data_IF_253649307012
#
_entry.id   IF_253649307012
#
_cell.length_a   1.000
_cell.length_b   1.000
_cell.length_c   1.000
_cell.angle_alpha   90.00
_cell.angle_beta   90.00
_cell.angle_gamma   90.00
#
_symmetry.space_group_name_H-M   'P 1'
#
loop_
_entity.id
_entity.type
_entity.pdbx_description
1 polymer ?
#
# COMPACT_ATOMS: atom_id res chain seq x y z
N UNK A 1 20.24 3.90 7.85
CA UNK A 1 19.94 5.66 7.48
C UNK A 1 19.37 5.59 5.89
N UNK A 2 20.42 5.20 4.60
CA UNK A 2 19.78 4.68 3.26
C UNK A 2 18.43 3.75 3.11
N UNK A 3 18.01 2.91 3.73
CA UNK A 3 17.11 2.04 3.54
C UNK A 3 15.95 2.58 4.13
N UNK A 4 15.78 3.27 4.94
CA UNK A 4 14.96 4.06 6.19
C UNK A 4 14.05 4.79 4.68
N UNK A 5 15.01 5.67 4.23
CA UNK A 5 15.12 6.88 2.66
C UNK A 5 13.97 6.27 1.66
N UNK A 6 14.69 5.03 1.28
CA UNK A 6 14.56 4.36 0.29
C UNK A 6 12.74 3.64 0.07
N UNK A 7 12.71 3.31 1.65
CA UNK A 7 10.89 2.61 1.85
C UNK A 7 10.17 3.78 1.61
N UNK A 8 10.33 4.90 2.36
CA UNK A 8 9.87 6.09 2.46
C UNK A 8 9.16 6.40 1.25
N UNK A 9 10.96 6.87 0.59
CA UNK A 9 10.47 6.98 -1.35
C UNK A 9 9.65 6.72 -2.29
N UNK A 10 9.90 5.35 -1.72
CA UNK A 10 8.68 4.27 -2.15
C UNK A 10 7.29 3.62 -2.05
N UNK A 11 7.15 4.32 -0.81
CA UNK A 11 5.79 4.82 -0.40
C UNK A 11 5.07 5.95 -0.71
N UNK A 12 5.88 7.08 -0.80
CA UNK A 12 4.95 8.27 -1.52
C UNK A 12 5.05 7.89 -3.10
N UNK A 13 5.66 7.06 -3.97
CA UNK A 13 5.56 6.85 -5.01
C UNK A 13 4.71 5.88 -5.33
N UNK A 14 4.01 5.20 -4.44
CA UNK A 14 2.92 4.00 -4.70
C UNK A 14 1.43 4.99 -4.53
N UNK A 15 1.84 5.82 -3.34
CA UNK A 15 0.75 7.01 -3.08
C UNK A 15 0.67 8.18 -4.13
N UNK A 16 1.64 8.00 -5.08
CA UNK A 16 1.53 9.38 -6.07
C UNK A 16 0.81 8.88 -7.47
N UNK A 17 0.93 7.65 -7.56
CA UNK A 17 0.69 6.57 -8.71
C UNK A 17 -0.89 6.44 -8.43
N UNK A 18 -0.96 5.67 -7.21
CA UNK A 18 -2.24 5.64 -6.61
C UNK A 18 -3.69 6.63 -6.62
N UNK A 19 -2.75 7.92 -6.37
CA UNK A 19 -4.09 9.37 -6.71
C UNK A 19 -4.42 9.43 -8.07
N UNK A 20 -3.20 9.46 -8.68
CA UNK A 20 -3.74 9.55 -10.28
C UNK A 20 -4.38 8.76 -10.69
N UNK A 21 -3.96 7.18 -10.68
CA UNK A 21 -4.86 5.90 -10.99
C UNK A 21 -6.49 6.23 -10.37
N UNK A 22 -6.82 7.00 -9.30
CA UNK A 22 -7.76 7.48 -9.04
C UNK A 22 -8.15 8.04 -9.77
N UNK A 23 -7.31 9.48 -9.88
CA UNK A 23 -8.38 10.26 -10.52
C UNK A 23 -8.66 10.02 -11.95
N UNK A 24 -8.23 9.00 -12.71
CA UNK A 24 -8.65 8.68 -13.96
C UNK A 24 -9.62 7.70 -14.17
N UNK A 25 -9.53 6.69 -13.25
CA UNK A 25 -10.75 5.79 -12.96
C UNK A 25 -11.95 5.83 -12.13
N UNK A 26 -11.50 6.77 -11.20
CA UNK A 26 -13.24 7.18 -10.56
C UNK A 26 -14.30 7.68 -11.27
N UNK A 27 -14.37 7.75 -12.46
CA UNK A 27 -15.24 7.63 -13.29
C UNK A 27 -15.97 6.49 -13.78
N UNK A 28 -15.64 5.36 -13.54
CA UNK A 28 -15.95 3.90 -13.71
C UNK A 28 -16.54 3.56 -12.11
N UNK A 29 -17.69 3.90 -11.93
CA UNK A 29 -18.52 3.20 -10.78
C UNK A 29 -17.63 2.35 -9.67
N UNK A 30 -17.32 2.29 -8.63
CA UNK A 30 -16.73 1.09 -7.75
C UNK A 30 -15.92 0.17 -7.97
N UNK A 31 -15.50 0.12 -9.32
CA UNK A 31 -14.49 -0.59 -10.38
C UNK A 31 -13.15 -0.30 -10.30
N UNK A 32 -13.42 1.05 -10.89
CA UNK A 32 -12.18 2.17 -10.96
C UNK A 32 -11.46 2.40 -9.70
N UNK A 33 -11.87 2.55 -9.05
CA UNK A 33 -11.29 3.08 -7.38
C UNK A 33 -11.14 1.67 -6.99
N UNK A 34 -11.87 0.21 -7.33
CA UNK A 34 -11.40 -0.93 -6.78
C UNK A 34 -10.40 -1.19 -7.50
N UNK A 35 -10.05 -0.79 -8.59
CA UNK A 35 -9.07 -1.41 -9.89
C UNK A 35 -7.27 -0.60 -9.11
N UNK A 36 -7.85 0.42 -8.98
CA UNK A 36 -6.98 1.33 -8.43
C UNK A 36 -6.30 1.32 -7.39
N UNK A 37 -6.91 0.76 -6.16
CA UNK A 37 -6.67 0.31 -4.98
C UNK A 37 -5.91 -1.10 -4.70
N UNK A 38 -6.36 -1.99 -5.55
CA UNK A 38 -5.61 -3.29 -6.00
C UNK A 38 -4.09 -2.82 -6.38
N UNK A 39 -3.65 -2.05 -7.22
CA UNK A 39 -2.54 -1.99 -7.49
C UNK A 39 -1.82 -1.32 -6.89
N UNK A 40 -2.51 -0.32 -6.03
CA UNK A 40 -1.72 0.51 -4.53
C UNK A 40 -1.32 -0.49 -3.76
N UNK A 41 -2.31 -1.51 -3.41
CA UNK A 41 -2.19 -2.83 -2.53
C UNK A 41 -1.30 -3.86 -2.94
N UNK A 42 -0.72 -4.35 -4.05
CA UNK A 42 -0.14 -5.02 -4.66
C UNK A 42 1.65 -4.30 -4.76
N UNK A 43 1.61 -3.05 -4.90
CA UNK A 43 2.80 -2.30 -4.92
C UNK A 43 3.15 -2.23 -3.69
N UNK A 44 2.27 -1.90 -1.98
CA UNK A 44 2.52 -1.71 -1.38
C UNK A 44 3.73 -2.32 -0.45
N UNK A 45 2.99 -3.88 -0.93
CA UNK A 45 3.70 -5.43 -0.28
C UNK A 45 4.05 -5.68 1.25
N UNK A 46 3.26 -5.29 2.28
CA UNK A 46 3.00 -5.22 3.30
C UNK A 46 1.80 -4.70 4.27
N UNK A 47 1.72 -5.05 5.19
CA UNK A 47 0.78 -5.42 6.19
C UNK A 47 -0.89 -4.37 6.20
N UNK A 48 -1.56 -5.41 6.15
CA UNK A 48 -2.83 -5.42 5.34
C UNK A 48 -3.23 -3.63 6.00
N UNK A 49 -3.22 -3.48 7.13
CA UNK A 49 -3.60 -2.38 7.76
C UNK A 49 -2.96 -0.78 7.05
N UNK A 50 -1.54 -1.00 6.39
CA UNK A 50 -0.70 0.09 6.19
C UNK A 50 -0.99 0.25 4.48
N UNK A 51 -1.23 -0.80 3.88
CA UNK A 51 -1.87 -1.14 2.74
C UNK A 51 -3.08 0.05 2.31
N UNK A 52 -4.49 -0.31 3.74
CA UNK A 52 -5.48 -0.20 3.28
C UNK A 52 -5.88 1.24 3.61
N UNK A 53 -4.09 2.14 4.53
CA UNK A 53 -4.91 3.38 5.06
C UNK A 53 -3.84 4.32 3.39
N UNK A 54 -2.87 3.33 2.75
CA UNK A 54 -2.29 3.81 1.46
C UNK A 54 -3.26 4.01 0.33
N UNK A 55 -4.08 2.69 0.52
CA UNK A 55 -5.33 3.11 -0.78
C UNK A 55 -6.14 4.25 -0.26
N UNK A 56 -6.44 4.69 1.02
CA UNK A 56 -7.62 5.65 1.42
C UNK A 56 -6.64 6.92 1.27
N UNK A 57 -5.90 6.73 1.64
CA UNK A 57 -4.82 8.40 1.34
C UNK A 57 -4.35 8.61 -0.10
N UNK A 58 -4.16 7.65 -1.43
CA UNK A 58 -4.27 7.89 -2.35
C UNK A 58 -5.40 8.21 -2.77
N UNK A 59 -6.56 7.48 -1.99
CA UNK A 59 -7.93 8.19 -3.08
C UNK A 59 -8.46 9.61 -2.47
N UNK A 60 -7.99 10.10 -1.24
CA UNK A 60 -8.05 11.45 -0.87
C UNK A 60 -7.58 12.70 -1.79
N UNK A 61 -6.34 12.10 -2.13
CA UNK A 61 -4.60 12.89 -2.60
C UNK A 61 -5.68 13.14 -4.51
N UNK A 62 -6.22 11.66 -4.92
CA UNK A 62 -6.89 11.76 -5.79
C UNK A 62 -8.24 12.54 -5.88
N UNK A 63 -8.72 12.67 -5.12
CA UNK A 63 -10.10 13.62 -5.03
C UNK A 63 -9.92 14.86 -5.17
N UNK A 64 -8.46 15.20 -4.47
CA UNK A 64 -8.20 16.66 -4.19
C UNK A 64 -7.90 16.98 -5.87
N UNK A 65 -7.51 16.16 -6.55
CA UNK A 65 -6.51 16.53 -8.20
C UNK A 65 -7.98 16.39 -8.69
N UNK A 66 -8.93 15.84 -9.00
CA UNK A 66 -10.30 16.02 -9.53
C UNK A 66 -10.78 17.21 -8.92
N UNK A 67 -10.79 17.60 -8.16
CA UNK A 67 -11.79 19.08 -7.55
C UNK A 67 -10.58 20.47 -7.80
N UNK A 68 -9.22 20.67 -7.61
CA UNK A 68 -8.40 21.42 -7.94
C UNK A 68 -8.67 21.35 -9.70
N UNK A 69 -8.56 20.04 -10.61
CA UNK A 69 -9.37 20.24 -12.23
C UNK A 69 -10.57 20.78 -12.51
N UNK A 70 -11.84 20.72 -11.70
CA UNK A 70 -12.69 21.16 -11.97
C UNK A 70 -12.89 22.66 -11.65
N UNK A 71 -12.39 22.93 -10.38
CA UNK A 71 -12.15 24.58 -10.10
C UNK A 71 -11.50 25.12 -11.34
N UNK A 72 -10.32 24.26 -11.52
CA UNK A 72 -9.48 25.11 -12.52
C UNK A 72 -9.85 25.35 -14.50
N UNK A 73 -10.37 24.40 -14.64
CA UNK A 73 -11.71 24.62 -15.97
C UNK A 73 -13.16 25.33 -15.79
N UNK A 74 -13.22 25.92 -14.61
CA UNK A 74 -14.45 26.85 -14.35
C UNK A 74 -15.75 25.46 -14.63
N UNK A 75 -16.16 24.34 -14.13
CA UNK A 75 -17.02 23.35 -13.85
C UNK A 75 -18.33 24.29 -13.39
N UNK A 76 -18.04 25.26 -12.51
CA UNK A 76 -19.08 26.18 -11.35
C UNK A 76 -19.30 27.48 -11.60
N UNK A 77 -18.65 28.00 -12.62
CA UNK A 77 -18.84 29.47 -13.19
C UNK A 77 -19.99 29.72 -14.37
N UNK A 78 -21.11 30.60 -13.74
CA UNK A 78 -22.31 30.56 -13.94
C UNK A 78 -23.68 30.25 -13.36
N UNK A 79 -23.32 29.28 -12.55
CA UNK A 79 -24.32 28.44 -11.58
C UNK A 79 -24.79 29.22 -10.43
N UNK A 80 -25.65 29.11 -10.11
CA UNK A 80 -26.48 29.53 -8.52
C UNK A 80 -25.84 28.82 -7.44
N UNK A 81 -25.79 29.63 -6.73
CA UNK A 81 -25.39 28.61 -5.08
C UNK A 81 -25.81 27.67 -4.84
N UNK A 82 -27.13 27.05 -5.72
CA UNK A 82 -27.91 26.04 -4.73
C UNK A 82 -27.27 25.52 -5.86
N UNK A 83 -27.10 24.78 -7.00
CA UNK A 83 -26.52 24.17 -8.41
C UNK A 83 -25.64 23.96 -7.79
N UNK A 84 -24.32 24.40 -7.33
CA UNK A 84 -23.04 24.44 -6.96
C UNK A 84 -22.62 23.38 -5.29
N UNK A 85 -23.68 24.04 -4.87
CA UNK A 85 -23.59 23.20 -3.25
C UNK A 85 -24.42 21.89 -3.74
N UNK A 86 -25.45 21.54 -4.42
CA UNK A 86 -25.86 20.09 -4.75
C UNK A 86 -24.73 19.00 -5.36
N UNK A 87 -23.96 20.06 -6.74
CA UNK A 87 -23.32 19.31 -7.32
C UNK A 87 -21.98 19.03 -6.32
N UNK A 88 -21.41 19.85 -5.59
CA UNK A 88 -20.31 19.54 -4.53
C UNK A 88 -20.85 18.83 -3.96
N UNK A 89 -22.07 18.21 -3.10
CA UNK A 89 -22.24 17.35 -2.11
C UNK A 89 -22.44 16.28 -2.89
N UNK A 90 -22.79 15.72 -3.95
CA UNK A 90 -22.90 14.20 -5.29
C UNK A 90 -21.41 13.98 -5.15
N UNK A 91 -20.43 15.06 -5.73
CA UNK A 91 -19.21 15.03 -6.27
C UNK A 91 -18.69 14.23 -4.88
N UNK A 92 -18.64 14.93 -3.65
CA UNK A 92 -18.52 14.51 -2.45
C UNK A 92 -18.86 12.96 -1.89
N UNK A 93 -20.12 12.20 -1.82
CA UNK A 93 -20.54 11.49 -1.63
C UNK A 93 -19.75 10.24 -2.73
N UNK A 94 -20.26 10.65 -3.69
CA UNK A 94 -19.49 9.56 -4.93
C UNK A 94 -17.91 9.33 -4.47
N UNK A 95 -17.19 10.49 -3.88
CA UNK A 95 -15.47 10.00 -3.73
C UNK A 95 -15.78 9.50 -2.68
N UNK A 96 -16.09 9.82 -1.67
CA UNK A 96 -16.35 9.33 0.01
C UNK A 96 -16.05 7.71 -0.24
N UNK A 97 -17.06 7.32 -0.99
CA UNK A 97 -17.79 5.68 -1.02
C UNK A 97 -16.22 4.97 -2.65
N UNK A 98 -16.10 6.06 -3.55
CA UNK A 98 -14.51 5.79 -4.09
C UNK A 98 -13.44 5.27 -3.57
N UNK A 99 -13.23 6.75 -2.43
CA UNK A 99 -11.93 5.96 -1.39
C UNK A 99 -12.16 5.25 -0.42
N UNK A 100 -13.10 4.96 0.18
CA UNK A 100 -13.20 3.69 0.98
C UNK A 100 -13.46 2.31 -0.01
N UNK A 101 -13.97 2.26 -0.91
CA UNK A 101 -13.63 1.00 -2.47
C UNK A 101 -11.89 0.84 -2.71
N UNK A 102 -11.30 2.66 -2.82
CA UNK A 102 -9.84 1.82 -3.10
C UNK A 102 -9.00 1.65 -1.87
N UNK A 103 -9.34 2.00 -0.74
CA UNK A 103 -8.92 1.46 0.63
C UNK A 103 -9.04 -0.18 0.50
N UNK A 104 -10.33 -0.63 0.31
CA UNK A 104 -10.43 -2.29 0.36
C UNK A 104 -9.78 -3.01 -0.61
N UNK A 105 -9.88 -1.83 -2.20
CA UNK A 105 -9.04 -2.88 -2.91
C UNK A 105 -7.98 -3.21 -2.52
N UNK A 106 -7.17 -1.76 -1.99
CA UNK A 106 -5.60 -2.04 -1.48
C UNK A 106 -5.40 -3.18 -0.44
N UNK A 107 -6.49 -3.55 0.20
CA UNK A 107 -6.38 -4.66 0.71
C UNK A 107 -6.45 -5.95 0.20
N UNK A 108 -7.18 -6.22 -0.79
CA UNK A 108 -7.24 -6.65 -1.45
C UNK A 108 -5.44 -7.19 -2.06
N UNK A 109 -5.84 -6.39 -2.73
CA UNK A 109 -4.59 -6.39 -3.56
C UNK A 109 -3.30 -6.56 -2.69
N UNK A 110 -3.13 -6.34 -1.60
CA UNK A 110 -1.85 -6.81 -0.52
C UNK A 110 -2.36 -8.26 -0.19
N UNK A 111 -3.16 -8.50 0.20
CA UNK A 111 -3.26 -10.17 0.14
C UNK A 111 -3.25 -10.93 -0.84
N UNK A 112 -3.56 -10.59 -2.16
CA UNK A 112 -3.04 -11.55 -3.16
C UNK A 112 -1.28 -11.30 -3.50
N UNK A 113 -1.13 -10.16 -2.99
CA UNK A 113 0.26 -10.01 -2.98
C UNK A 113 1.10 -11.45 -2.32
N UNK A 114 0.37 -11.05 -0.86
CA UNK A 114 1.53 -12.11 0.07
C UNK A 114 0.42 -13.74 -0.25
N UNK A 115 -0.35 -14.17 -1.04
CA UNK A 115 -0.81 -15.46 -1.27
C UNK A 115 0.34 -15.92 -2.81
N UNK A 116 -0.19 -14.94 -3.83
CA UNK A 116 1.45 -15.46 -4.94
C UNK A 116 2.37 -15.87 -4.32
N UNK A 117 3.03 -15.18 -3.44
CA UNK A 117 4.58 -15.21 -2.60
C UNK A 117 4.82 -16.49 -2.45
N UNK A 118 3.17 -17.14 -1.38
CA UNK A 118 3.64 -17.94 -0.82
C UNK A 118 3.22 -19.49 -2.10
N UNK A 119 2.78 -19.30 -2.79
CA UNK A 119 2.33 -20.22 -4.03
C UNK A 119 3.24 -20.30 -5.07
N UNK A 120 4.33 -19.13 -4.97
CA UNK A 120 5.65 -19.11 -5.50
C UNK A 120 6.93 -20.04 -5.18
N UNK A 121 6.42 -20.04 -3.73
CA UNK A 121 7.31 -20.29 -3.01
C UNK A 121 7.28 -21.77 -2.68
N UNK A 122 6.35 -22.25 -2.69
CA UNK A 122 5.41 -23.73 -3.28
C UNK A 122 6.00 -24.64 -4.76
N UNK A 123 5.37 -23.90 -5.11
CA UNK A 123 6.16 -24.51 -6.53
C UNK A 123 7.48 -24.71 -7.24
N UNK A 124 8.25 -23.25 -6.47
CA UNK A 124 9.65 -23.75 -6.84
C UNK A 124 10.58 -24.90 -5.66
N UNK A 125 10.56 -25.51 -5.43
CA UNK A 125 11.14 -26.56 -5.01
C UNK A 125 12.56 -26.76 -6.03
N UNK A 126 11.85 -26.59 -7.95
CA UNK A 126 12.52 -26.83 -8.78
C UNK A 126 13.15 -25.63 -9.52
N UNK A 127 13.14 -24.71 -9.34
CA UNK A 127 13.48 -23.45 -9.59
C UNK A 127 14.88 -22.97 -8.76
N UNK A 128 15.10 -23.32 -8.07
CA UNK A 128 16.31 -23.46 -7.22
C UNK A 128 17.50 -24.03 -7.22
N UNK A 129 17.77 -24.79 -8.48
CA UNK A 129 18.78 -25.40 -8.57
C UNK A 129 19.96 -24.87 -9.29
N UNK A 130 19.38 -23.25 -9.55
CA UNK A 130 20.78 -22.53 -10.27
C UNK A 130 21.17 -21.31 -9.67
N UNK A 131 21.43 -21.80 -8.11
CA UNK A 131 22.35 -20.33 -7.88
C UNK A 131 23.81 -21.14 -7.58
N UNK A 132 24.64 -20.60 -7.69
CA UNK A 132 26.10 -21.48 -7.42
C UNK A 132 26.16 -21.39 -5.44
N UNK A 133 26.76 -22.66 -5.64
CA UNK A 133 27.07 -22.66 -4.62
C UNK A 133 27.94 -22.16 -2.72
N UNK A 134 26.94 -21.57 -2.44
CA UNK A 134 27.81 -21.09 -1.05
C UNK A 134 27.26 -21.40 -0.05
N UNK A 135 27.55 -22.23 1.02
CA UNK A 135 27.85 -22.68 2.15
C UNK A 135 26.56 -22.43 3.17
N UNK A 136 25.91 -23.85 3.25
CA UNK A 136 25.32 -23.56 4.81
C UNK A 136 25.73 -23.26 5.91
N UNK A 137 25.24 -22.40 6.77
CA UNK A 137 25.02 -22.48 7.72
C UNK A 137 23.39 -22.59 8.20
N UNK A 138 22.99 -23.23 8.73
CA UNK A 138 21.79 -23.36 9.23
C UNK A 138 21.55 -22.67 10.39
N UNK A 139 20.84 -20.68 10.16
CA UNK A 139 20.51 -19.93 10.78
C UNK A 139 19.62 -20.15 10.88
N UNK A 140 19.74 -20.08 12.98
CA UNK A 140 18.80 -20.71 13.60
C UNK A 140 17.74 -19.07 14.09
N UNK A 141 16.62 -18.73 13.83
CA UNK A 141 15.62 -18.05 13.68
C UNK A 141 15.42 -17.57 15.06
N UNK A 142 15.78 -16.50 15.80
CA UNK A 142 14.84 -16.00 16.96
C UNK A 142 13.53 -15.35 16.77
N UNK A 143 12.32 -15.69 17.38
CA UNK A 143 10.88 -15.26 17.24
C UNK A 143 11.01 -13.44 17.76
N UNK A 144 11.00 -12.75 17.52
CA UNK A 144 10.91 -11.24 18.45
C UNK A 144 9.53 -11.36 18.99
N UNK A 145 9.53 -11.38 20.81
CA UNK A 145 8.59 -11.41 21.71
C UNK A 145 7.36 -10.08 21.48
N UNK A 146 8.03 -9.01 20.49
CA UNK A 146 7.55 -7.78 20.67
C UNK A 146 6.34 -7.28 19.30
N UNK A 147 6.96 -8.18 18.03
CA UNK A 147 6.69 -7.94 16.79
C UNK A 147 6.32 -9.21 16.38
N UNK A 148 6.63 -10.25 16.45
CA UNK A 148 6.55 -11.86 16.12
C UNK A 148 7.46 -12.08 15.15
N UNK A 149 7.96 -11.16 14.48
CA UNK A 149 8.86 -11.30 12.95
C UNK A 149 10.05 -12.43 13.45
N UNK A 150 10.12 -13.01 12.55
CA UNK A 150 11.60 -14.09 12.25
C UNK A 150 12.76 -13.27 12.66
N UNK A 151 13.44 -13.50 13.09
CA UNK A 151 15.09 -12.71 13.23
C UNK A 151 16.20 -13.80 13.04
N UNK A 152 17.31 -13.35 12.46
CA UNK A 152 18.77 -14.32 12.56
C UNK A 152 18.89 -14.21 13.91
N UNK A 153 19.45 -15.65 14.40
CA UNK A 153 19.74 -15.64 15.89
C UNK A 153 20.49 -14.55 16.04
N UNK A 154 21.97 -14.35 14.90
CA UNK A 154 23.05 -13.30 15.34
C UNK A 154 22.63 -11.88 15.73
N UNK A 155 21.46 -11.75 14.89
CA UNK A 155 20.84 -10.44 15.48
C UNK A 155 21.06 -10.07 16.80
N UNK A 156 21.42 -9.29 17.46
CA UNK A 156 20.91 -9.01 18.98
C UNK A 156 20.21 -8.19 19.07
N UNK A 157 19.44 -7.24 17.43
CA UNK A 157 18.21 -6.00 17.68
C UNK A 157 17.48 -7.12 16.96
N UNK A 158 16.23 -6.97 16.66
CA UNK A 158 14.89 -6.75 15.82
C UNK A 158 14.95 -6.12 15.08
N UNK A 159 14.91 -6.30 13.03
CA UNK A 159 14.90 -5.33 12.55
C UNK A 159 13.87 -4.69 12.40
N UNK A 160 12.36 -5.49 12.98
CA UNK A 160 11.29 -4.85 12.37
C UNK A 160 10.91 -4.00 13.70
N UNK A 161 11.62 -4.02 14.65
CA UNK A 161 10.47 -3.29 15.78
C UNK A 161 11.70 -1.79 16.82
N UNK A 162 13.30 -2.91 16.04
CA UNK A 162 14.87 -2.01 16.91
C UNK A 162 14.77 -3.33 18.55
N UNK A 163 13.84 -3.94 19.43
CA UNK A 163 13.67 -4.90 20.28
C UNK A 163 15.34 -5.58 19.95
N UNK A 164 15.95 -5.64 21.45
CA UNK A 164 16.72 -6.14 21.59
C UNK A 164 16.56 -7.40 21.90
N UNK A 165 16.72 -8.40 20.82
CA UNK A 165 16.60 -10.02 21.27
C UNK A 165 17.22 -10.88 22.53
N UNK A 166 18.54 -10.63 22.75
CA UNK A 166 20.01 -11.32 23.33
C UNK A 166 19.95 -10.27 24.41
N UNK A 167 19.96 -10.45 25.82
CA UNK A 167 20.47 -10.21 26.97
C UNK A 167 21.70 -10.95 27.02
N UNK A 168 23.10 -10.90 27.05
CA UNK A 168 24.15 -11.39 27.67
C UNK A 168 24.15 -11.36 28.53
N UNK A 169 23.86 -12.72 29.72
CA UNK A 169 23.84 -12.70 30.63
C UNK A 169 26.00 -13.14 31.01
N UNK A 170 26.24 -12.45 31.48
CA UNK A 170 27.31 -12.74 32.23
C UNK A 170 27.15 -13.31 33.16
#
# INVERSE_FOLDING_TARGET
MKEKIFSHLRRLSTIALGSGLYALLNWVPLAGPAAAGFAVGYLSKGRLKAAFVDGVVSGALGFVLIAATLYHFGAFTGSSIVHVAVLAWLLLMWNLTGILVMGAGAAVGNITYDTGRMISSFLSPFAQKQAPEERKFAAEYGICPQCGTGNISENAICETCGLTLFHESK
#
